data_IF_559705007539
#
_entry.id   IF_559705007539
#
_cell.length_a   1.000
_cell.length_b   1.000
_cell.length_c   1.000
_cell.angle_alpha   90.00
_cell.angle_beta   90.00
_cell.angle_gamma   90.00
#
_symmetry.space_group_name_H-M   'P 1'
#
loop_
_entity.id
_entity.type
_entity.pdbx_description
1 polymer ?
#
# COMPACT_ATOMS: atom_id res chain seq x y z
N UNK A 1 -77.95 -52.44 0.95
CA UNK A 1 -77.38 -51.84 2.10
C UNK A 1 -75.92 -51.58 1.53
N UNK A 2 -76.05 -50.35 1.03
CA UNK A 2 -74.65 -49.78 0.13
C UNK A 2 -74.07 -48.83 0.76
N UNK A 3 -72.96 -48.88 1.34
CA UNK A 3 -71.79 -47.23 2.09
C UNK A 3 -70.78 -47.11 0.95
N UNK A 4 -71.24 -45.75 0.66
CA UNK A 4 -70.58 -44.77 -0.30
C UNK A 4 -69.44 -44.37 0.98
N UNK A 5 -68.13 -44.35 0.86
CA UNK A 5 -66.91 -43.60 1.36
C UNK A 5 -66.59 -42.40 0.18
N UNK A 6 -67.14 -41.36 0.90
CA UNK A 6 -65.86 -40.48 -0.01
C UNK A 6 -65.16 -40.00 0.52
N UNK A 7 -64.02 -39.83 0.03
CA UNK A 7 -63.24 -39.25 0.15
C UNK A 7 -62.61 -37.91 -0.75
N UNK A 8 -62.49 -37.10 0.58
CA UNK A 8 -61.62 -35.56 0.24
C UNK A 8 -60.49 -35.29 0.35
N UNK A 9 -60.20 -35.16 -0.99
CA UNK A 9 -59.34 -34.53 -1.42
C UNK A 9 -58.34 -33.26 -0.95
N UNK A 10 -57.84 -32.40 0.11
CA UNK A 10 -57.32 -31.77 0.59
C UNK A 10 -55.78 -31.39 -0.77
N UNK A 11 -56.66 -29.93 -0.96
CA UNK A 11 -55.51 -29.36 -1.52
C UNK A 11 -54.44 -28.71 -0.76
N UNK A 12 -53.36 -29.00 -0.66
CA UNK A 12 -52.53 -28.35 -0.31
C UNK A 12 -51.59 -27.36 -0.61
N UNK A 13 -51.84 -25.74 -0.96
CA UNK A 13 -51.06 -25.02 -1.26
C UNK A 13 -50.01 -24.73 -0.84
N UNK A 14 -48.75 -25.51 -1.37
CA UNK A 14 -47.00 -25.24 -0.51
C UNK A 14 -46.95 -23.12 -1.23
N UNK A 15 -46.82 -22.53 -0.26
CA UNK A 15 -46.44 -21.45 -0.39
C UNK A 15 -44.74 -20.92 -0.19
N UNK A 16 -44.30 -21.33 -1.57
CA UNK A 16 -43.50 -21.27 -2.16
C UNK A 16 -42.41 -19.90 -1.32
N UNK A 17 -41.98 -20.15 0.03
CA UNK A 17 -41.15 -18.98 0.24
C UNK A 17 -39.91 -18.44 -0.73
N UNK A 18 -40.24 -17.27 -1.83
CA UNK A 18 -38.75 -16.76 -2.44
C UNK A 18 -37.99 -16.12 -1.09
N UNK A 19 -37.01 -16.31 -1.10
CA UNK A 19 -35.92 -16.36 -0.33
C UNK A 19 -35.31 -15.42 -1.07
N UNK A 20 -35.69 -14.24 -1.60
CA UNK A 20 -34.81 -13.38 -2.30
C UNK A 20 -33.03 -12.97 -1.63
N UNK A 21 -31.66 -13.18 -2.13
CA UNK A 21 -30.79 -12.90 -1.19
C UNK A 21 -30.44 -11.86 -0.79
N UNK A 22 -30.56 -11.95 0.43
CA UNK A 22 -30.51 -10.81 0.92
C UNK A 22 -28.60 -9.75 0.87
N UNK A 23 -28.56 -9.21 0.16
CA UNK A 23 -27.78 -8.45 0.22
C UNK A 23 -26.86 -8.34 1.03
N UNK A 24 -25.83 -8.99 1.81
CA UNK A 24 -25.16 -8.27 2.99
C UNK A 24 -24.29 -7.43 2.92
N UNK A 25 -25.14 -6.05 2.89
CA UNK A 25 -23.82 -5.20 3.64
C UNK A 25 -22.51 -5.76 4.21
N UNK A 26 -21.37 -5.68 3.78
CA UNK A 26 -20.08 -6.00 4.56
C UNK A 26 -19.70 -4.83 5.61
N UNK A 27 -20.08 -5.68 6.81
CA UNK A 27 -19.99 -5.07 8.18
C UNK A 27 -18.38 -4.89 8.53
N UNK A 28 -18.08 -3.15 8.79
CA UNK A 28 -16.83 -2.98 9.32
C UNK A 28 -16.78 -2.36 10.16
N UNK A 29 -16.10 -2.94 11.35
CA UNK A 29 -16.34 -2.44 12.61
C UNK A 29 -15.04 -1.21 12.92
N UNK A 30 -13.87 -0.98 12.14
CA UNK A 30 -12.97 -0.32 11.96
C UNK A 30 -13.81 0.98 10.68
N UNK A 31 -14.73 0.78 9.68
CA UNK A 31 -15.31 1.53 8.83
C UNK A 31 -16.09 2.65 9.81
N UNK A 32 -17.05 1.94 10.93
CA UNK A 32 -17.89 2.38 11.43
C UNK A 32 -17.31 3.48 12.44
N UNK A 33 -16.20 2.92 13.39
CA UNK A 33 -15.51 3.90 13.91
C UNK A 33 -15.02 4.86 13.29
N UNK A 34 -14.18 5.33 12.30
CA UNK A 34 -13.49 5.81 11.51
C UNK A 34 -14.86 7.07 10.90
N UNK A 35 -15.78 6.58 10.49
CA UNK A 35 -17.03 7.36 10.47
C UNK A 35 -17.68 8.22 11.65
N UNK A 36 -17.63 7.25 12.97
CA UNK A 36 -18.00 7.99 13.95
C UNK A 36 -17.18 8.74 14.82
N UNK A 37 -15.79 8.91 14.19
CA UNK A 37 -14.90 9.72 14.87
C UNK A 37 -14.51 11.08 13.81
N UNK A 38 -15.33 10.77 12.37
CA UNK A 38 -14.95 11.65 11.52
C UNK A 38 -13.37 11.89 11.06
N UNK A 39 -12.22 10.89 11.23
CA UNK A 39 -11.10 10.76 10.94
C UNK A 39 -10.45 9.34 10.85
N UNK A 40 -9.48 9.19 10.39
CA UNK A 40 -8.76 8.10 9.85
C UNK A 40 -7.27 8.09 10.21
N UNK A 41 -7.01 7.51 11.19
CA UNK A 41 -5.93 7.21 11.50
C UNK A 41 -4.75 6.30 10.91
N UNK A 42 -3.67 6.65 9.75
CA UNK A 42 -3.12 6.53 9.54
C UNK A 42 -1.62 6.24 9.83
N UNK A 43 -0.69 5.32 9.45
CA UNK A 43 0.85 5.21 10.04
C UNK A 43 1.39 6.43 9.22
N UNK A 44 2.39 7.45 9.67
CA UNK A 44 3.62 8.21 8.80
C UNK A 44 4.58 7.45 9.10
N UNK A 45 6.01 8.04 9.32
CA UNK A 45 6.74 7.53 10.15
C UNK A 45 7.63 8.46 11.09
N UNK A 46 8.79 7.68 11.96
CA UNK A 46 9.29 8.82 12.70
C UNK A 46 10.67 9.53 12.02
N UNK A 47 10.26 10.86 11.16
CA UNK A 47 11.03 11.36 10.40
C UNK A 47 10.68 11.18 9.45
N UNK A 48 11.67 11.39 8.02
CA UNK A 48 11.13 11.00 6.92
C UNK A 48 11.97 9.88 5.91
N UNK A 49 10.76 9.04 5.11
CA UNK A 49 11.19 8.01 4.20
C UNK A 49 10.99 9.04 3.24
N UNK A 50 11.51 8.91 2.61
CA UNK A 50 11.81 10.03 1.42
C UNK A 50 10.80 9.51 -0.03
N UNK A 51 10.42 10.20 -0.57
CA UNK A 51 9.12 9.72 -1.53
C UNK A 51 7.51 8.87 -1.24
N UNK A 52 7.68 8.39 0.00
CA UNK A 52 6.54 8.12 0.79
C UNK A 52 6.13 8.05 1.64
N UNK A 53 7.26 8.28 2.68
CA UNK A 53 6.31 9.20 4.16
C UNK A 53 7.33 10.15 4.02
N UNK A 54 7.25 11.41 3.70
CA UNK A 54 7.93 12.56 4.10
C UNK A 54 7.15 13.97 5.21
N UNK A 55 7.53 14.15 5.96
CA UNK A 55 7.83 15.32 7.06
C UNK A 55 8.49 16.58 6.97
N UNK A 56 8.09 18.02 7.03
CA UNK A 56 8.53 19.27 6.85
C UNK A 56 8.81 19.82 8.19
N UNK A 57 9.60 20.46 8.80
CA UNK A 57 9.38 21.45 9.72
C UNK A 57 8.43 21.75 10.56
N UNK A 58 6.99 22.10 9.63
CA UNK A 58 5.99 22.48 9.72
C UNK A 58 5.04 21.18 10.29
N UNK A 59 5.43 20.22 10.31
CA UNK A 59 4.73 18.60 10.31
C UNK A 59 3.54 18.39 8.98
N UNK A 60 4.42 19.52 7.74
CA UNK A 60 2.90 18.86 6.89
C UNK A 60 3.72 17.40 5.67
N UNK A 61 2.90 16.50 6.10
CA UNK A 61 3.28 15.54 5.65
C UNK A 61 2.69 15.12 4.19
N UNK A 62 3.79 14.41 3.11
CA UNK A 62 3.72 14.05 2.09
C UNK A 62 4.23 12.80 1.61
N UNK A 63 4.55 12.59 -0.03
CA UNK A 63 4.58 10.69 -0.35
C UNK A 63 3.62 9.86 -0.67
N UNK A 64 4.10 8.85 -1.94
CA UNK A 64 2.88 8.18 -1.71
C UNK A 64 2.26 7.60 -0.87
N UNK A 65 2.79 6.57 -0.36
CA UNK A 65 1.82 6.57 1.37
C UNK A 65 0.68 7.30 1.77
N UNK A 66 1.15 8.57 2.20
CA UNK A 66 0.48 9.73 2.66
C UNK A 66 -0.52 9.80 1.55
N UNK A 67 -0.55 10.23 0.15
CA UNK A 67 -1.18 10.18 -0.86
C UNK A 67 -2.30 9.21 -0.73
N UNK A 68 -1.99 8.30 -0.72
CA UNK A 68 -2.82 6.99 -0.46
C UNK A 68 -3.69 6.69 0.91
N UNK A 69 -3.38 7.04 1.78
CA UNK A 69 -3.93 7.55 3.27
C UNK A 69 -5.34 8.78 2.83
N UNK A 70 -4.84 9.90 1.79
CA UNK A 70 -5.43 10.69 1.78
C UNK A 70 -6.96 10.42 0.89
N UNK A 71 -6.09 9.45 -0.30
CA UNK A 71 -7.58 8.97 -0.75
C UNK A 71 -8.52 8.07 -0.54
N UNK A 72 -7.49 6.89 0.26
CA UNK A 72 -8.46 6.43 1.19
C UNK A 72 -9.29 7.41 2.37
N UNK A 73 -9.13 8.47 2.62
CA UNK A 73 -10.07 8.93 3.73
C UNK A 73 -10.86 9.83 2.81
N UNK A 74 -10.43 10.30 1.31
CA UNK A 74 -11.15 11.06 0.48
C UNK A 74 -12.90 9.38 0.27
N UNK A 75 -12.52 8.49 0.18
CA UNK A 75 -13.13 7.21 -0.42
C UNK A 75 -14.16 7.10 1.11
N UNK A 76 -14.05 7.03 2.02
CA UNK A 76 -14.74 7.20 3.09
C UNK A 76 -15.41 8.53 3.67
N UNK A 77 -14.90 9.61 3.87
CA UNK A 77 -15.33 11.04 4.44
C UNK A 77 -15.50 11.93 3.49
N UNK A 78 -15.30 11.90 2.34
CA UNK A 78 -15.36 12.83 1.09
C UNK A 78 -14.63 14.13 1.26
N UNK A 79 -13.39 13.83 2.16
CA UNK A 79 -12.45 15.04 2.55
C UNK A 79 -10.82 14.39 2.94
N UNK A 80 -10.03 14.66 1.56
CA UNK A 80 -8.97 14.45 1.86
C UNK A 80 -8.21 14.77 3.38
N UNK A 81 -8.22 15.55 4.23
CA UNK A 81 -7.91 16.27 5.40
C UNK A 81 -8.14 15.65 6.42
N UNK A 82 -9.34 15.24 6.24
CA UNK A 82 -9.61 14.33 7.26
C UNK A 82 -9.18 12.96 7.99
N UNK A 83 -7.56 13.20 7.82
CA UNK A 83 -6.73 11.86 8.28
C UNK A 83 -5.85 12.46 9.65
N UNK A 84 -5.48 11.84 10.70
CA UNK A 84 -4.00 11.96 11.26
C UNK A 84 -3.02 11.10 10.95
N UNK A 85 -1.78 11.32 10.56
CA UNK A 85 -0.89 10.48 10.59
C UNK A 85 -0.29 10.77 11.81
N UNK A 86 0.31 9.49 11.97
CA UNK A 86 0.49 9.20 13.45
C UNK A 86 2.44 8.74 13.55
N UNK A 87 3.14 9.47 13.76
CA UNK A 87 4.49 8.57 13.42
C UNK A 87 4.95 7.40 14.01
N UNK A 88 5.75 6.53 13.56
CA UNK A 88 5.61 5.19 13.95
C UNK A 88 7.22 4.79 13.01
N UNK A 89 7.71 4.19 14.13
CA UNK A 89 8.99 3.74 13.84
C UNK A 89 8.76 2.38 12.90
N UNK A 90 9.65 1.65 12.21
CA UNK A 90 9.59 0.60 11.61
C UNK A 90 8.88 -0.38 12.58
N UNK A 91 9.60 -0.73 14.15
CA UNK A 91 9.30 -1.91 15.09
C UNK A 91 7.45 -1.37 15.34
N UNK A 92 7.44 0.18 15.44
CA UNK A 92 6.20 0.10 16.14
C UNK A 92 4.52 0.30 15.45
N UNK A 93 5.46 -0.18 14.18
CA UNK A 93 3.91 -0.15 13.23
C UNK A 93 2.41 -1.30 13.67
N UNK A 94 3.07 -2.24 13.64
CA UNK A 94 2.26 -3.58 13.61
C UNK A 94 1.56 -3.39 15.02
N UNK A 95 2.34 -3.27 16.42
CA UNK A 95 2.01 -3.28 17.79
C UNK A 95 0.79 -1.71 17.84
N UNK A 96 1.07 -0.70 16.74
CA UNK A 96 0.18 0.30 17.32
C UNK A 96 -1.24 -0.26 16.18
N UNK A 97 -1.25 -0.65 15.13
CA UNK A 97 -2.14 -1.26 14.05
C UNK A 97 -3.14 -2.20 15.26
N UNK A 98 -2.37 -2.96 15.61
CA UNK A 98 -3.14 -3.94 16.95
C UNK A 98 -3.76 -3.63 17.93
N UNK A 99 -3.04 -2.59 18.60
CA UNK A 99 -3.77 -1.56 19.58
C UNK A 99 -4.83 -0.51 19.25
N UNK A 100 -5.01 -0.40 17.87
CA UNK A 100 -6.15 0.59 17.34
C UNK A 100 -5.92 2.04 16.89
N UNK A 101 -4.18 2.15 17.50
CA UNK A 101 -4.09 3.22 17.55
C UNK A 101 -3.94 4.00 16.06
N UNK A 102 -3.71 3.04 15.09
CA UNK A 102 -4.03 3.29 13.40
C UNK A 102 -5.11 2.34 12.93
N UNK A 103 -5.67 3.08 12.25
CA UNK A 103 -6.73 2.20 11.38
C UNK A 103 -6.28 1.35 10.08
N UNK A 104 -4.66 1.81 9.66
CA UNK A 104 -4.25 0.93 8.30
C UNK A 104 -2.71 1.59 8.54
N UNK A 105 -1.75 0.80 7.93
CA UNK A 105 -0.28 0.63 7.97
C UNK A 105 -0.58 1.13 6.36
N UNK A 106 -0.61 2.54 5.77
CA UNK A 106 0.02 2.04 4.52
C UNK A 106 1.29 2.87 5.00
N UNK A 107 2.41 2.44 4.80
CA UNK A 107 4.23 2.61 4.91
C UNK A 107 5.61 1.54 4.68
N UNK A 108 5.48 1.22 2.86
CA UNK A 108 5.85 0.70 2.52
C UNK A 108 6.53 -0.77 3.00
N UNK A 109 5.07 -1.47 3.07
CA UNK A 109 5.24 -2.35 4.43
C UNK A 109 5.39 -3.70 3.40
N UNK A 110 6.43 -4.34 3.45
CA UNK A 110 6.34 -5.89 2.28
C UNK A 110 5.57 -6.92 3.04
N UNK A 111 4.97 -7.34 2.29
CA UNK A 111 3.76 -8.30 2.38
C UNK A 111 4.30 -9.91 2.51
N UNK A 112 4.49 -10.61 3.99
CA UNK A 112 5.45 -11.55 4.18
C UNK A 112 4.54 -12.76 4.74
N UNK A 113 4.76 -13.88 4.42
CA UNK A 113 4.04 -15.77 5.18
C UNK A 113 3.73 -14.78 6.88
N UNK A 114 4.98 -14.60 7.47
CA UNK A 114 5.06 -14.71 8.74
C UNK A 114 4.36 -13.30 9.49
N UNK A 115 4.42 -12.17 9.07
CA UNK A 115 3.35 -10.91 9.21
C UNK A 115 1.79 -11.31 8.86
N UNK A 116 1.54 -12.01 8.04
CA UNK A 116 -0.02 -12.26 7.58
C UNK A 116 -0.10 -13.32 8.57
N UNK A 117 0.16 -14.57 8.68
CA UNK A 117 -0.01 -15.44 9.34
C UNK A 117 0.17 -15.80 10.87
N UNK A 118 1.50 -14.77 11.60
CA UNK A 118 1.59 -14.78 13.07
C UNK A 118 0.92 -13.83 13.57
N UNK A 119 1.10 -12.44 12.76
CA UNK A 119 1.11 -11.11 13.54
C UNK A 119 -0.80 -11.09 13.90
N UNK A 120 -1.65 -12.02 12.90
CA UNK A 120 -2.90 -11.52 12.85
C UNK A 120 -3.29 -10.18 12.41
N UNK A 121 -2.55 -10.02 11.00
CA UNK A 121 -2.57 -9.07 10.01
C UNK A 121 -3.52 -9.37 9.26
N UNK A 122 -3.75 -8.45 8.04
CA UNK A 122 -3.97 -9.31 6.88
C UNK A 122 -3.27 -7.95 5.67
N UNK A 123 -3.64 -8.25 4.45
CA UNK A 123 -2.85 -7.61 3.24
C UNK A 123 -3.61 -6.88 2.29
N UNK A 124 -3.73 -5.72 1.92
CA UNK A 124 -4.21 -5.30 0.27
C UNK A 124 -3.27 -5.95 -0.48
N UNK A 125 -3.75 -5.65 -1.66
CA UNK A 125 -3.50 -5.85 -3.10
C UNK A 125 -1.82 -4.66 -2.97
N UNK A 126 -1.20 -5.76 -3.63
CA UNK A 126 0.20 -4.61 -3.71
C UNK A 126 -0.10 -3.60 -4.48
N UNK A 127 0.21 -2.56 -3.82
CA UNK A 127 0.53 -1.40 -4.58
C UNK A 127 1.78 -0.77 -4.65
N UNK A 128 3.06 -1.67 -4.74
CA UNK A 128 4.37 -1.26 -4.93
C UNK A 128 5.24 -2.76 -5.01
N UNK A 129 5.99 -2.68 -5.77
CA UNK A 129 7.46 -3.72 -6.04
C UNK A 129 8.89 -3.10 -6.00
N UNK A 130 9.43 -4.05 -5.45
CA UNK A 130 10.40 -3.59 -5.29
C UNK A 130 11.61 -4.90 -4.28
N UNK A 131 12.74 -4.57 -4.28
CA UNK A 131 13.64 -6.19 -3.85
C UNK A 131 14.75 -5.20 -2.48
N UNK A 132 15.53 -5.96 -1.61
CA UNK A 132 16.33 -5.38 -1.13
C UNK A 132 17.45 -4.85 -2.06
N UNK A 133 18.29 -4.79 -1.31
CA UNK A 133 19.76 -4.11 -2.34
C UNK A 133 20.87 -3.42 -1.04
N UNK A 134 22.29 -3.39 -1.46
CA UNK A 134 23.16 -3.22 -0.90
C UNK A 134 23.99 -2.08 -1.71
N UNK A 135 23.93 -0.95 -0.87
CA UNK A 135 24.45 0.56 -1.26
C UNK A 135 26.19 0.49 -0.96
N UNK A 136 26.91 0.64 -1.88
CA UNK A 136 28.32 0.69 -0.84
C UNK A 136 29.02 1.86 -1.50
N UNK A 137 30.17 2.29 -0.89
CA UNK A 137 30.92 3.70 -1.57
C UNK A 137 32.30 3.18 -2.30
N UNK A 138 32.32 3.48 -3.34
CA UNK A 138 33.12 2.79 -4.96
C UNK A 138 34.58 3.17 -4.17
N UNK A 139 34.34 3.71 -3.39
CA UNK A 139 36.33 3.79 -3.03
C UNK A 139 36.72 2.58 -1.87
N UNK A 140 35.75 1.82 -1.84
CA UNK A 140 35.88 0.52 -1.21
C UNK A 140 36.25 -0.95 -2.37
N UNK A 141 35.44 -0.67 -3.30
CA UNK A 141 36.53 -1.55 -4.83
C UNK A 141 35.40 -2.54 -4.53
N UNK A 142 33.96 -2.40 -4.08
CA UNK A 142 33.39 -3.61 -3.58
C UNK A 142 31.78 -3.30 -5.00
N UNK A 143 32.03 -4.67 -5.62
CA UNK A 143 31.32 -4.95 -6.64
C UNK A 143 30.36 -6.01 -6.53
N UNK A 144 30.01 -6.50 -5.50
CA UNK A 144 29.15 -7.54 -5.38
C UNK A 144 29.41 -8.19 -4.05
N UNK A 145 28.08 -8.77 -3.47
CA UNK A 145 28.06 -9.14 -2.01
C UNK A 145 29.20 -10.00 -1.19
N UNK A 146 29.49 -10.47 -2.25
CA UNK A 146 31.17 -11.22 -1.54
C UNK A 146 32.32 -10.34 -1.45
N UNK A 147 32.35 -9.46 -1.54
CA UNK A 147 33.38 -8.32 -1.48
C UNK A 147 33.04 -7.76 0.18
N UNK A 148 31.54 -7.86 0.59
CA UNK A 148 31.82 -7.62 1.80
C UNK A 148 32.26 -8.55 3.48
N UNK A 149 32.86 -9.34 2.69
CA UNK A 149 33.63 -10.48 4.00
C UNK A 149 34.36 -9.90 4.42
N UNK A 150 34.23 -9.99 6.35
CA UNK A 150 34.28 -9.62 7.31
C UNK A 150 33.41 -8.09 7.48
N UNK A 151 33.23 -7.29 6.65
CA UNK A 151 32.40 -5.76 6.08
C UNK A 151 31.20 -5.86 7.64
N UNK A 152 30.80 -4.97 7.83
CA UNK A 152 29.93 -4.35 8.31
C UNK A 152 28.59 -3.68 7.24
N UNK A 153 27.38 -3.87 8.02
CA UNK A 153 26.40 -3.80 7.28
C UNK A 153 25.15 -2.86 7.85
N UNK A 154 25.21 -2.01 7.77
CA UNK A 154 23.75 -1.29 8.33
C UNK A 154 22.66 -1.47 7.60
N UNK A 155 21.39 -1.30 8.68
CA UNK A 155 20.31 -1.56 8.44
C UNK A 155 18.79 -0.64 9.00
N UNK A 156 18.09 -0.48 8.59
CA UNK A 156 16.91 -0.41 9.54
C UNK A 156 16.26 -1.06 10.46
N UNK A 157 15.83 -1.56 11.69
CA UNK A 157 15.52 -2.40 12.80
C UNK A 157 13.93 -2.43 12.44
N UNK A 158 13.72 -3.83 12.73
CA UNK A 158 12.37 -4.29 12.00
C UNK A 158 11.58 -4.56 10.76
N UNK A 159 12.79 -4.50 9.98
CA UNK A 159 12.44 -4.30 8.44
C UNK A 159 12.58 -5.73 7.78
N UNK A 160 11.92 -6.07 6.91
CA UNK A 160 12.28 -7.05 6.00
C UNK A 160 13.91 -7.53 5.59
N UNK A 161 14.36 -6.32 5.47
CA UNK A 161 16.06 -5.71 4.98
C UNK A 161 16.95 -6.68 5.60
N UNK A 162 16.71 -6.50 6.75
CA UNK A 162 17.39 -6.72 7.80
C UNK A 162 17.56 -8.18 7.85
N UNK A 163 16.63 -8.92 7.75
CA UNK A 163 16.62 -10.62 7.34
C UNK A 163 17.31 -11.03 6.26
N UNK A 164 16.40 -10.52 5.82
CA UNK A 164 16.91 -11.12 3.88
C UNK A 164 18.21 -10.90 3.69
N UNK A 165 18.81 -9.50 4.21
CA UNK A 165 20.21 -9.68 3.50
C UNK A 165 21.27 -10.04 4.94
N UNK A 166 20.98 -10.63 6.08
CA UNK A 166 21.45 -11.39 6.90
C UNK A 166 21.70 -13.02 6.36
N UNK A 167 20.27 -13.49 5.88
CA UNK A 167 19.89 -14.71 5.13
C UNK A 167 20.94 -15.15 4.12
N UNK A 168 21.18 -13.64 3.10
CA UNK A 168 21.65 -13.81 1.68
C UNK A 168 23.24 -13.89 2.34
N UNK A 169 23.93 -12.98 3.07
CA UNK A 169 25.31 -13.10 2.78
C UNK A 169 25.57 -14.22 3.74
N UNK A 170 24.67 -14.92 4.21
CA UNK A 170 25.24 -16.14 5.38
C UNK A 170 25.09 -17.32 4.04
N UNK A 171 24.18 -17.56 3.26
CA UNK A 171 24.07 -18.06 1.69
C UNK A 171 24.99 -18.49 1.25
N UNK A 172 25.63 -17.25 1.08
CA UNK A 172 26.79 -17.59 0.31
C UNK A 172 28.71 -17.14 0.85
N UNK A 173 28.01 -17.57 1.96
CA UNK A 173 29.39 -17.67 3.19
C UNK A 173 30.35 -16.38 3.65
N UNK A 174 29.74 -15.57 3.33
CA UNK A 174 30.27 -14.15 3.77
C UNK A 174 29.98 -14.42 5.42
N UNK A 175 31.32 -14.14 5.53
CA UNK A 175 30.84 -13.21 7.45
C UNK A 175 30.61 -11.73 7.31
N UNK A 176 30.07 -11.71 8.33
CA UNK A 176 29.32 -10.07 8.37
C UNK A 176 28.70 -9.82 9.38
N UNK A 177 28.77 -8.70 10.26
CA UNK A 177 28.45 -7.53 11.43
C UNK A 177 27.34 -6.91 10.40
N UNK A 178 26.19 -7.21 10.85
CA UNK A 178 24.49 -6.05 10.92
C UNK A 178 24.89 -5.30 12.19
N UNK A 179 24.55 -4.08 11.57
CA UNK A 179 24.12 -2.32 12.76
C UNK A 179 23.05 -2.41 12.41
N UNK A 180 22.17 -2.43 13.57
CA UNK A 180 19.79 -2.05 13.57
C UNK A 180 20.45 -0.97 13.89
N UNK A 181 19.36 0.31 13.12
CA UNK A 181 19.19 1.23 14.03
C UNK A 181 17.73 1.65 13.95
N UNK A 182 17.07 2.00 15.10
CA UNK A 182 15.89 2.90 14.80
C UNK A 182 15.30 3.48 14.10
N UNK A 183 15.78 4.96 13.82
CA UNK A 183 15.83 5.90 12.66
C UNK A 183 16.63 5.47 11.61
N UNK A 184 16.00 6.25 10.57
CA UNK A 184 16.83 5.59 8.91
C UNK A 184 17.55 6.97 8.92
N UNK A 185 17.59 8.07 9.48
CA UNK A 185 18.45 9.13 9.54
C UNK A 185 19.86 8.43 10.17
N UNK A 186 19.93 7.91 11.30
CA UNK A 186 21.06 7.27 12.09
C UNK A 186 21.69 6.17 11.03
N UNK A 187 20.84 5.88 10.53
CA UNK A 187 20.95 4.22 9.64
C UNK A 187 22.49 5.32 8.35
N UNK A 188 21.78 6.01 7.84
CA UNK A 188 22.26 6.97 6.40
C UNK A 188 23.55 7.42 7.28
N UNK A 189 23.49 7.82 8.49
CA UNK A 189 24.45 8.83 9.07
C UNK A 189 26.02 7.67 9.38
N UNK A 190 25.46 6.58 10.09
CA UNK A 190 26.46 5.67 9.95
C UNK A 190 27.05 5.26 8.47
N UNK A 191 26.65 4.71 7.69
CA UNK A 191 26.93 4.56 6.35
C UNK A 191 27.74 5.59 5.96
N UNK A 192 27.19 6.80 5.97
CA UNK A 192 28.15 8.09 5.23
C UNK A 192 29.55 8.34 6.16
N UNK A 193 29.62 8.63 7.30
CA UNK A 193 30.35 8.31 8.46
C UNK A 193 31.98 7.32 8.16
N UNK A 194 31.03 6.26 7.38
CA UNK A 194 31.84 5.18 6.81
C UNK A 194 32.31 4.16 8.76
N UNK A 195 31.63 4.34 9.28
CA UNK A 195 30.73 3.11 10.22
C UNK A 195 30.35 1.57 10.16
N UNK A 196 29.85 1.89 8.61
CA UNK A 196 29.70 0.87 7.83
C UNK A 196 29.89 0.52 6.59
N UNK A 197 30.06 -0.24 5.76
CA UNK A 197 30.88 -0.43 4.49
C UNK A 197 29.49 -0.77 3.70
N UNK A 198 28.31 -1.13 4.27
CA UNK A 198 27.30 -0.90 2.97
C UNK A 198 26.28 -0.84 3.68
N UNK A 199 25.10 -0.29 3.29
CA UNK A 199 23.78 0.68 3.74
C UNK A 199 22.76 -0.82 2.82
N UNK A 200 21.89 -1.70 3.83
CA UNK A 200 21.07 -2.57 3.14
C UNK A 200 19.68 -1.62 3.27
N UNK A 201 18.74 -1.35 2.24
CA UNK A 201 18.12 -0.69 1.94
C UNK A 201 16.79 -1.92 0.78
N UNK A 202 15.33 -1.18 0.94
CA UNK A 202 14.76 -1.15 -0.79
C UNK A 202 15.52 -0.76 -1.34
N UNK A 203 15.41 -1.20 -2.37
CA UNK A 203 16.50 -0.77 -3.94
C UNK A 203 15.33 0.97 -4.24
N UNK A 204 13.77 1.03 -4.48
CA UNK A 204 13.51 2.06 -4.24
C UNK A 204 13.98 3.13 -3.67
N UNK A 205 14.02 3.16 -2.57
CA UNK A 205 14.04 3.99 -1.59
C UNK A 205 15.93 4.32 -1.58
N UNK A 206 16.84 3.36 -1.85
CA UNK A 206 18.11 3.99 -2.37
C UNK A 206 18.22 4.57 -2.97
N UNK A 207 18.07 4.42 -4.14
CA UNK A 207 17.63 5.36 -5.48
C UNK A 207 17.06 6.82 -5.42
N UNK A 208 16.16 6.85 -4.40
CA UNK A 208 15.50 8.26 -3.91
C UNK A 208 16.59 8.68 -2.75
N UNK A 209 17.30 8.26 -2.24
CA UNK A 209 18.22 8.68 -1.24
C UNK A 209 19.31 9.27 -2.01
N UNK A 210 20.05 8.66 -2.65
CA UNK A 210 21.06 8.86 -3.69
C UNK A 210 20.93 10.12 -4.79
N UNK A 211 19.86 10.23 -4.82
CA UNK A 211 19.04 11.46 -5.82
C UNK A 211 18.78 12.89 -4.69
N UNK A 212 18.75 12.70 -3.49
CA UNK A 212 18.38 14.09 -2.63
C UNK A 212 19.26 13.91 -1.59
N UNK A 213 20.22 13.27 -1.13
CA UNK A 213 20.79 13.07 0.24
C UNK A 213 21.87 13.06 0.31
N UNK A 214 22.33 12.60 -0.66
CA UNK A 214 24.12 12.47 -0.57
C UNK A 214 24.66 13.19 -1.44
N UNK A 215 25.26 13.86 -0.78
CA UNK A 215 26.42 14.95 -1.27
C UNK A 215 26.78 14.90 -2.96
N UNK A 216 27.39 13.76 -2.93
CA UNK A 216 27.46 13.15 -4.19
C UNK A 216 27.34 11.68 -4.37
N UNK A 217 26.72 11.40 -5.23
CA UNK A 217 25.54 10.49 -5.42
C UNK A 217 26.97 9.49 -5.98
N UNK A 218 27.94 10.19 -6.90
CA UNK A 218 28.40 9.34 -7.84
C UNK A 218 30.04 8.54 -7.16
N UNK A 219 29.62 9.22 -5.68
CA UNK A 219 30.86 7.88 -4.66
C UNK A 219 29.97 6.81 -4.51
N UNK A 220 29.36 6.35 -4.79
CA UNK A 220 28.20 5.45 -4.32
C UNK A 220 27.95 4.51 -4.89
N UNK A 221 27.51 3.31 -5.09
CA UNK A 221 27.03 1.62 -6.21
C UNK A 221 26.14 1.38 -5.48
N UNK A 222 24.77 0.87 -6.10
CA UNK A 222 24.02 0.30 -5.58
C UNK A 222 24.84 -1.73 -6.44
N UNK A 223 24.78 -2.04 -5.54
CA UNK A 223 25.52 -3.59 -6.02
C UNK A 223 24.43 -4.13 -7.50
N UNK A 224 24.51 -4.86 -7.93
CA UNK A 224 23.98 -5.12 -9.54
C UNK A 224 23.25 -6.31 -8.57
N UNK A 225 22.90 -6.78 -7.39
CA UNK A 225 22.12 -8.20 -7.22
C UNK A 225 20.86 -7.88 -6.58
N UNK A 226 19.32 -7.88 -6.63
CA UNK A 226 18.18 -7.63 -6.10
C UNK A 226 18.34 -8.67 -5.26
N UNK A 227 18.64 -8.51 -3.55
CA UNK A 227 18.23 -9.98 -2.99
C UNK A 227 16.83 -10.55 -2.58
N UNK A 228 15.94 -9.74 -3.11
CA UNK A 228 14.63 -10.40 -2.96
C UNK A 228 13.42 -9.67 -3.67
N UNK A 229 12.23 -10.16 -3.91
CA UNK A 229 11.05 -9.47 -4.95
C UNK A 229 10.06 -9.19 -4.05
N UNK A 230 9.82 -7.82 -3.40
CA UNK A 230 8.89 -7.74 -2.26
C UNK A 230 7.68 -7.05 -2.68
N UNK A 231 6.41 -7.48 -2.69
CA UNK A 231 5.44 -6.69 -2.71
C UNK A 231 4.85 -6.09 -1.48
N UNK A 232 4.33 -4.37 -1.82
CA UNK A 232 4.72 -3.62 -1.03
C UNK A 232 2.84 -3.63 -0.57
N UNK A 233 2.36 -3.48 0.74
CA UNK A 233 0.62 -3.80 0.57
C UNK A 233 0.39 -3.03 1.57
N UNK A 234 -0.57 -2.38 2.03
CA UNK A 234 -1.33 -1.77 3.12
C UNK A 234 -1.50 -2.73 3.91
N UNK A 235 -1.09 -2.69 5.36
CA UNK A 235 -1.34 -3.55 6.33
C UNK A 235 -2.78 -3.06 7.22
N UNK A 236 -3.84 -4.73 7.77
CA UNK A 236 -5.13 -3.96 8.57
C UNK A 236 -4.86 -5.17 9.74
N UNK A 237 -5.94 -5.22 10.63
CA UNK A 237 -6.21 -6.07 11.32
C UNK A 237 -6.93 -7.25 10.67
N UNK A 238 -6.78 -8.01 11.04
CA UNK A 238 -7.42 -9.72 10.46
C UNK A 238 -8.65 -9.72 11.49
N UNK A 239 -9.80 -10.05 10.61
CA UNK A 239 -11.33 -10.03 11.02
C UNK A 239 -11.57 -9.09 10.77
N UNK A 240 -11.45 -8.17 9.79
CA UNK A 240 -12.91 -6.93 9.95
C UNK A 240 -12.30 -7.27 8.18
N UNK A 241 -13.36 -7.98 7.34
CA UNK A 241 -12.85 -8.05 5.80
C UNK A 241 -13.97 -7.14 5.03
N UNK A 242 -14.73 -6.26 5.78
CA UNK A 242 -15.37 -5.21 5.28
C UNK A 242 -14.21 -4.09 4.86
N UNK A 243 -13.42 -3.72 6.26
CA UNK A 243 -12.53 -2.94 6.42
C UNK A 243 -10.82 -3.22 4.92
N UNK A 244 -11.02 -4.66 4.73
CA UNK A 244 -9.62 -5.12 3.86
C UNK A 244 -11.12 -4.80 2.73
N UNK A 245 -12.09 -4.72 2.21
CA UNK A 245 -11.95 -4.94 0.81
C UNK A 245 -12.51 -3.31 0.37
N UNK A 246 -12.70 -2.41 1.61
CA UNK A 246 -12.36 -1.30 1.00
C UNK A 246 -11.02 -1.05 0.89
N UNK A 247 -10.17 -1.04 1.29
CA UNK A 247 -8.96 -0.95 1.10
C UNK A 247 -8.43 -0.82 -0.14
N UNK A 248 -8.30 -2.33 -0.60
CA UNK A 248 -8.62 -3.66 -1.68
C UNK A 248 -8.95 -3.05 -3.00
N UNK A 249 -10.72 -2.39 -2.71
CA UNK A 249 -11.19 -1.70 -3.87
C UNK A 249 -10.84 0.04 -4.05
N UNK A 250 -10.20 0.70 -2.88
CA UNK A 250 -9.54 2.12 -3.40
C UNK A 250 -8.56 1.58 -3.75
N UNK A 251 -7.66 0.66 -4.10
CA UNK A 251 -6.72 0.51 -4.51
C UNK A 251 -6.89 0.70 -5.97
N UNK A 252 -7.68 -0.66 -5.82
CA UNK A 252 -8.04 -0.68 -7.33
C UNK A 252 -8.39 0.09 -7.94
N UNK A 253 -9.44 0.70 -7.67
CA UNK A 253 -9.98 2.01 -8.46
C UNK A 253 -9.13 2.73 -9.21
N UNK A 254 -8.10 3.48 -8.14
CA UNK A 254 -6.48 4.15 -8.39
C UNK A 254 -6.46 3.56 -9.56
N UNK A 255 -6.12 2.57 -9.63
CA UNK A 255 -5.14 1.35 -10.62
C UNK A 255 -5.74 1.87 -12.15
N UNK A 256 -7.26 1.42 -11.16
CA UNK A 256 -8.04 1.10 -13.00
C UNK A 256 -8.97 2.27 -13.60
N UNK A 257 -8.57 3.35 -12.86
CA UNK A 257 -8.66 4.93 -13.25
C UNK A 257 -7.65 5.30 -14.17
N UNK A 258 -6.14 4.94 -13.84
CA UNK A 258 -5.20 4.93 -14.67
C UNK A 258 -5.22 4.40 -15.90
N UNK A 259 -5.61 3.25 -15.60
CA UNK A 259 -5.70 2.09 -17.00
C UNK A 259 -6.57 2.72 -17.98
N UNK A 260 -7.78 3.43 -17.54
CA UNK A 260 -8.89 3.68 -18.01
C UNK A 260 -9.07 5.11 -18.77
N UNK A 261 -7.52 6.08 -18.40
CA UNK A 261 -7.53 7.28 -18.48
C UNK A 261 -7.99 8.35 -17.63
N UNK A 262 -8.64 7.53 -16.81
CA UNK A 262 -9.32 8.86 -15.62
C UNK A 262 -8.10 10.10 -14.66
N UNK A 263 -8.61 11.15 -15.12
CA UNK A 263 -7.27 11.58 -14.19
C UNK A 263 -8.11 12.54 -13.55
N UNK A 264 -7.32 13.05 -12.50
CA UNK A 264 -7.77 14.41 -12.07
C UNK A 264 -8.73 15.54 -12.89
N UNK A 265 -8.34 15.93 -13.72
CA UNK A 265 -8.46 17.06 -14.51
C UNK A 265 -9.73 16.69 -15.57
N UNK A 266 -9.96 15.27 -15.56
CA UNK A 266 -10.92 15.29 -16.46
C UNK A 266 -12.07 14.19 -16.10
N UNK A 267 -12.14 13.95 -15.24
CA UNK A 267 -13.24 12.80 -13.98
C UNK A 267 -14.41 13.41 -13.77
N UNK A 268 -14.55 14.81 -13.68
CA UNK A 268 -16.02 15.09 -14.00
C UNK A 268 -16.52 14.92 -15.32
N UNK A 269 -16.07 15.27 -16.48
CA UNK A 269 -16.84 15.37 -18.14
C UNK A 269 -16.86 13.57 -17.91
N UNK A 270 -15.75 12.92 -17.63
CA UNK A 270 -15.84 11.46 -18.03
C UNK A 270 -17.17 10.92 -16.37
N UNK A 271 -17.43 11.24 -15.87
CA UNK A 271 -18.54 11.29 -15.00
C UNK A 271 -19.86 11.94 -15.77
N UNK A 272 -20.12 12.96 -16.05
CA UNK A 272 -20.75 13.62 -17.10
C UNK A 272 -21.40 12.35 -18.42
N UNK A 273 -20.35 12.40 -19.09
CA UNK A 273 -20.04 11.80 -20.68
C UNK A 273 -19.34 10.35 -20.34
N UNK A 274 -19.74 9.46 -19.67
CA UNK A 274 -18.72 8.13 -19.44
C UNK A 274 -18.44 7.75 -20.53
N UNK A 275 -17.22 7.22 -21.29
CA UNK A 275 -16.54 6.82 -23.05
C UNK A 275 -17.38 4.94 -22.75
N UNK A 276 -17.33 4.27 -21.83
CA UNK A 276 -17.98 3.09 -21.51
C UNK A 276 -18.47 3.00 -20.48
N UNK A 277 -19.37 1.20 -19.71
CA UNK A 277 -20.09 0.90 -18.57
C UNK A 277 -19.25 1.13 -17.39
N UNK A 278 -17.91 1.00 -17.88
CA UNK A 278 -17.12 0.41 -16.90
C UNK A 278 -16.41 1.70 -16.20
N UNK A 279 -16.44 2.86 -16.92
CA UNK A 279 -15.97 4.21 -16.11
C UNK A 279 -17.26 4.49 -15.95
N UNK A 280 -18.65 4.43 -16.04
CA UNK A 280 -19.72 4.75 -15.75
C UNK A 280 -19.80 4.45 -14.15
N UNK A 281 -19.44 2.84 -13.92
CA UNK A 281 -19.15 2.63 -12.54
C UNK A 281 -18.35 3.21 -11.99
N UNK A 282 -17.21 3.06 -12.58
CA UNK A 282 -16.35 3.81 -11.58
C UNK A 282 -16.77 4.91 -10.72
N UNK A 283 -16.91 5.71 -11.51
CA UNK A 283 -17.36 7.50 -11.40
C UNK A 283 -18.69 7.15 -10.84
N UNK A 284 -19.48 6.30 -10.45
CA UNK A 284 -21.20 5.98 -9.60
C UNK A 284 -22.02 6.89 -10.39
N UNK A 285 -21.93 7.06 -11.54
CA UNK A 285 -22.60 7.25 -12.74
C UNK A 285 -23.76 6.30 -12.55
N UNK A 286 -23.24 4.71 -12.82
CA UNK A 286 -23.77 3.46 -12.31
C UNK A 286 -23.88 3.09 -10.87
N UNK A 287 -24.79 3.37 -10.18
CA UNK A 287 -24.75 3.39 -8.89
C UNK A 287 -24.97 1.60 -8.38
N UNK A 288 -24.40 1.68 -7.15
CA UNK A 288 -24.32 0.06 -6.53
C UNK A 288 -23.24 0.07 -5.90
N UNK A 289 -22.01 0.18 -6.14
CA UNK A 289 -20.38 -0.35 -5.98
C UNK A 289 -20.25 0.40 -4.92
N UNK A 290 -20.42 1.60 -4.35
CA UNK A 290 -20.08 2.05 -2.98
C UNK A 290 -21.00 1.17 -1.79
N UNK A 291 -22.34 1.36 -2.19
CA UNK A 291 -23.33 0.31 -1.04
C UNK A 291 -22.50 -1.16 -0.74
N UNK A 292 -21.87 -1.68 -1.91
CA UNK A 292 -21.01 -2.97 -1.36
C UNK A 292 -20.55 -2.79 -0.29
N UNK A 293 -19.75 -1.46 -0.29
CA UNK A 293 -18.55 -1.58 0.45
C UNK A 293 -19.15 -0.36 2.04
N UNK A 294 -20.30 -0.42 1.66
CA UNK A 294 -20.67 0.79 3.06
C UNK A 294 -20.59 2.17 2.59
N UNK A 295 -19.79 2.56 1.34
CA UNK A 295 -19.69 3.98 1.11
C UNK A 295 -20.62 4.71 0.23
N UNK A 296 -20.73 6.05 0.16
CA UNK A 296 -21.56 6.42 -1.42
C UNK A 296 -21.12 5.54 -2.37
N UNK A 297 -22.03 6.34 -3.41
CA UNK A 297 -21.67 5.65 -5.01
C UNK A 297 -20.86 6.54 -5.46
N UNK A 298 -20.69 7.42 -5.38
CA UNK A 298 -19.15 8.82 -5.49
C UNK A 298 -18.25 9.14 -5.00
N UNK A 299 -18.23 7.51 -4.04
CA UNK A 299 -16.72 7.42 -3.41
C UNK A 299 -14.90 7.83 -4.39
N UNK A 300 -15.48 6.67 -5.36
CA UNK A 300 -14.17 6.75 -6.42
C UNK A 300 -14.11 7.74 -7.51
N UNK A 301 -15.46 8.78 -7.92
CA UNK A 301 -15.17 9.92 -8.05
C UNK A 301 -14.57 11.11 -7.21
N UNK A 302 -15.34 11.14 -6.29
CA UNK A 302 -14.30 12.15 -5.00
C UNK A 302 -12.90 12.13 -5.14
N UNK A 303 -12.66 10.70 -4.67
CA UNK A 303 -11.03 10.30 -4.59
C UNK A 303 -10.45 10.37 -5.77
N UNK A 304 -11.03 10.26 -6.49
CA UNK A 304 -10.11 10.65 -8.01
C UNK A 304 -9.88 12.01 -8.39
N UNK A 305 -10.99 12.93 -7.87
CA UNK A 305 -10.92 14.55 -8.31
C UNK A 305 -10.05 15.00 -6.99
N UNK A 306 -9.88 14.44 -6.23
CA UNK A 306 -9.35 14.99 -5.13
C UNK A 306 -7.41 14.91 -5.23
N UNK A 307 -7.49 13.86 -5.37
CA UNK A 307 -6.10 13.01 -5.12
C UNK A 307 -5.17 12.42 -6.99
N UNK A 308 -6.44 12.38 -7.95
CA UNK A 308 -6.14 12.11 -8.94
C UNK A 308 -6.05 10.41 -9.02
N UNK A 309 -5.72 9.60 -10.18
CA UNK A 309 -5.53 8.55 -10.36
C UNK A 309 -4.18 7.95 -10.02
N UNK A 310 -3.87 6.26 -9.70
CA UNK A 310 -2.34 5.99 -9.23
C UNK A 310 -1.55 6.59 -10.32
N UNK A 311 -1.14 6.62 -11.16
CA UNK A 311 -0.26 7.38 -11.92
C UNK A 311 -0.18 8.62 -11.88
N UNK A 312 -0.80 9.44 -11.38
CA UNK A 312 -0.60 10.55 -10.96
C UNK A 312 -0.21 10.80 -9.46
N UNK A 313 -0.39 10.29 -8.79
CA UNK A 313 -0.26 10.00 -7.72
C UNK A 313 1.76 9.43 -6.96
N UNK A 314 1.78 8.76 -8.33
CA UNK A 314 3.26 8.16 -8.14
C UNK A 314 3.80 9.42 -9.13
N UNK A 315 3.70 9.84 -9.92
CA UNK A 315 4.22 10.86 -10.23
C UNK A 315 4.84 11.85 -9.96
N UNK A 316 4.04 12.89 -8.86
CA UNK A 316 4.16 13.73 -8.38
C UNK A 316 4.82 13.45 -7.18
N UNK A 317 5.19 11.86 -6.28
CA UNK A 317 5.99 11.14 -5.55
C UNK A 317 6.94 10.97 -5.46
N UNK A 318 7.29 10.35 -6.82
CA UNK A 318 8.37 9.67 -7.09
C UNK A 318 9.10 9.88 -8.60
N UNK A 319 7.72 9.86 -9.25
CA UNK A 319 8.08 10.06 -11.02
C UNK A 319 8.55 11.49 -11.26
N UNK A 320 8.48 11.50 -12.80
CA UNK A 320 8.65 12.43 -13.36
C UNK A 320 8.51 14.05 -12.65
N UNK A 321 7.53 14.24 -12.18
CA UNK A 321 7.03 15.48 -10.98
C UNK A 321 7.41 15.63 -10.20
N UNK A 322 8.59 14.97 -9.09
CA UNK A 322 8.98 15.18 -8.13
C UNK A 322 10.42 14.85 -8.37
N UNK A 323 11.22 15.01 -7.14
CA UNK A 323 12.94 15.71 -7.41
C UNK A 323 13.68 14.33 -8.06
N UNK A 324 12.79 13.13 -7.56
CA UNK A 324 13.45 11.96 -7.26
C UNK A 324 13.77 10.93 -8.76
N UNK A 325 12.19 11.61 -9.47
CA UNK A 325 12.73 11.06 -10.92
C UNK A 325 12.65 9.82 -11.45
N UNK A 326 11.83 8.33 -10.18
CA UNK A 326 12.06 7.20 -10.08
C UNK A 326 11.37 6.49 -11.27
N UNK A 327 11.99 6.17 -12.44
CA UNK A 327 11.35 5.11 -13.11
C UNK A 327 10.46 4.39 -12.45
N UNK A 328 9.20 4.12 -12.96
CA UNK A 328 8.09 3.05 -12.64
C UNK A 328 8.73 1.52 -13.03
N UNK A 329 9.11 1.32 -13.75
CA UNK A 329 9.62 -0.27 -14.18
C UNK A 329 8.68 -1.77 -14.08
N UNK A 330 9.11 -1.96 -12.75
CA UNK A 330 7.51 -2.92 -12.91
C UNK A 330 6.63 -2.21 -12.05
N UNK A 331 6.84 -1.12 -11.46
CA UNK A 331 5.59 -1.13 -10.75
C UNK A 331 4.77 -0.23 -11.65
N UNK A 332 4.81 -0.07 -12.86
CA UNK A 332 3.97 0.03 -14.20
C UNK A 332 2.41 -0.75 -14.30
N UNK A 333 1.85 0.05 -15.18
CA UNK A 333 0.48 -1.18 -15.17
C UNK A 333 0.93 -1.99 -16.34
N UNK A 334 0.33 -3.15 -16.03
CA UNK A 334 0.77 -4.52 -16.60
C UNK A 334 0.63 -4.00 -18.33
N UNK A 335 -0.21 -3.51 -19.29
CA UNK A 335 -0.48 -2.99 -20.15
C UNK A 335 0.62 -2.10 -20.74
N UNK A 336 1.90 -1.86 -19.90
CA UNK A 336 2.78 -1.03 -20.13
C UNK A 336 4.16 -1.64 -19.59
N UNK A 337 3.91 -3.02 -19.35
CA UNK A 337 5.46 -4.07 -19.10
C UNK A 337 5.78 -3.94 -17.34
N UNK A 338 4.26 -3.21 -16.97
CA UNK A 338 4.23 -3.62 -15.66
C UNK A 338 4.12 -4.78 -14.89
N UNK A 339 3.07 -4.84 -13.41
CA UNK A 339 3.02 -5.80 -12.70
C UNK A 339 1.62 -5.34 -12.07
N UNK A 340 1.08 -3.93 -12.11
CA UNK A 340 0.09 -3.32 -11.75
C UNK A 340 -1.25 -3.62 -12.35
N UNK A 341 -2.03 -4.45 -12.08
CA UNK A 341 -3.19 -4.65 -12.32
C UNK A 341 -4.14 -4.83 -11.44
N UNK A 342 -5.86 -4.81 -11.81
CA UNK A 342 -7.14 -5.04 -10.61
C UNK A 342 -7.54 -6.25 -11.27
N UNK A 343 -8.23 -6.57 -9.96
CA UNK A 343 -9.87 -7.06 -10.48
C UNK A 343 -10.59 -6.36 -11.41
N UNK A 344 -11.83 -7.36 -12.17
CA UNK A 344 -12.68 -6.49 -12.26
C UNK A 344 -13.80 -5.74 -11.91
N UNK A 345 -13.94 -4.54 -12.50
CA UNK A 345 -15.03 -3.79 -11.33
C UNK A 345 -16.39 -4.45 -12.01
N UNK A 346 -17.26 -4.60 -11.42
CA UNK A 346 -18.74 -5.44 -12.07
C UNK A 346 -20.01 -4.80 -11.27
#
# INVERSE_FOLDING_TARGET
>A
MKHHLGMLFGLALAVGAVFAPQQAEAKSPTLDKVKERGTLLCSGHNGSYFGFVEVNDKNEWKGLDIDLCRALTTAILGDPNKNKIIPLSWAQRFPALQSGDVDVVIKATGWTMGRDTELGLQFSLPYFFGGAQLLVRKELGINSAKGLDGGTVCVAAGTTIERIVADHLKSIGIEHRMVSFEKTAEVIAAYTSGRCDAYAAWGPSIAVLLATQFEDANKHVILGDTLSAEPIAAAMRQGDEGWVDIVNWMLAALIKAEELGVTKANVEEMTANPPNPTVARLLGKDPGMGKRLGLRDTWAREMIAAMGNFGEIYDRNLGKDSPYKLDRGLNNLWSHGGVLYTPILD
#
